data_IF_755227311088
#
_entry.id   IF_755227311088
#
_cell.length_a   1.000
_cell.length_b   1.000
_cell.length_c   1.000
_cell.angle_alpha   90.00
_cell.angle_beta   90.00
_cell.angle_gamma   90.00
#
_symmetry.space_group_name_H-M   'P 1'
#
loop_
_entity.id
_entity.type
_entity.pdbx_description
1 polymer ?
#
# COMPACT_ATOMS: atom_id res chain seq x y z
N UNK A 1 -41.83 34.80 26.27
CA UNK A 1 -40.64 33.91 26.17
C UNK A 1 -40.90 33.49 25.02
N UNK A 2 -40.40 34.56 23.80
CA UNK A 2 -40.66 34.29 22.29
C UNK A 2 -39.43 33.51 21.59
N UNK A 3 -39.59 32.30 21.11
CA UNK A 3 -38.55 31.59 20.40
C UNK A 3 -38.39 32.41 19.29
N UNK A 4 -37.21 32.46 18.76
CA UNK A 4 -36.57 33.10 18.03
C UNK A 4 -36.54 31.63 16.99
N UNK A 5 -37.27 31.81 15.84
CA UNK A 5 -37.07 30.61 15.22
C UNK A 5 -35.83 30.32 13.92
N UNK A 6 -34.89 31.63 14.07
CA UNK A 6 -33.57 31.07 12.89
C UNK A 6 -32.65 30.44 13.67
N UNK A 7 -32.35 30.48 15.01
CA UNK A 7 -31.93 29.08 15.39
C UNK A 7 -31.80 27.95 15.37
N UNK A 8 -33.12 27.18 15.57
CA UNK A 8 -33.59 26.12 14.75
C UNK A 8 -32.89 26.10 13.04
N UNK A 9 -33.26 26.94 12.43
CA UNK A 9 -32.56 26.89 10.37
C UNK A 9 -31.00 26.44 10.54
N UNK A 10 -30.34 27.23 11.63
CA UNK A 10 -28.88 27.22 11.84
C UNK A 10 -27.94 25.19 12.41
N UNK A 11 -29.34 25.05 13.11
CA UNK A 11 -28.82 23.50 13.54
C UNK A 11 -29.33 22.37 12.86
N UNK A 12 -30.17 22.71 11.89
CA UNK A 12 -30.77 21.81 10.79
C UNK A 12 -29.49 21.75 9.49
N UNK A 13 -29.18 23.08 9.32
CA UNK A 13 -27.96 23.02 8.21
C UNK A 13 -26.84 22.40 8.89
N UNK A 14 -26.13 22.71 10.15
CA UNK A 14 -24.69 21.86 10.84
C UNK A 14 -25.20 20.36 10.50
N UNK A 15 -26.42 19.73 10.85
CA UNK A 15 -26.46 18.23 10.21
C UNK A 15 -26.28 18.00 8.65
N UNK A 16 -27.14 18.66 8.29
CA UNK A 16 -26.62 18.62 6.98
C UNK A 16 -25.38 18.60 5.78
N UNK A 17 -24.37 18.81 6.26
CA UNK A 17 -22.54 18.59 6.00
C UNK A 17 -23.29 17.12 6.01
N UNK A 18 -22.95 16.98 4.21
CA UNK A 18 -22.32 15.26 3.55
C UNK A 18 -21.26 15.25 3.66
N UNK A 19 -21.49 14.15 4.67
CA UNK A 19 -20.13 13.24 4.55
C UNK A 19 -19.53 12.83 3.64
N UNK A 20 -18.94 13.65 3.21
CA UNK A 20 -17.59 13.37 2.02
C UNK A 20 -17.05 11.67 2.08
N UNK A 21 -17.44 10.66 2.24
CA UNK A 21 -16.45 9.54 2.04
C UNK A 21 -15.49 9.85 0.96
N UNK A 22 -14.19 9.79 1.21
CA UNK A 22 -13.52 9.57 0.00
C UNK A 22 -12.88 8.83 0.01
N UNK A 23 -13.26 7.22 -1.18
CA UNK A 23 -12.85 5.89 -1.13
C UNK A 23 -11.05 6.66 -1.38
N UNK A 24 -10.06 5.74 -0.06
CA UNK A 24 -8.72 5.37 -1.14
C UNK A 24 -8.18 3.75 -1.30
N UNK A 25 -6.97 3.81 -1.24
CA UNK A 25 -6.64 2.57 -1.29
C UNK A 25 -6.46 1.88 -0.15
N UNK A 26 -6.11 0.63 0.14
CA UNK A 26 -6.01 -0.12 1.03
C UNK A 26 -4.41 0.57 1.48
N UNK A 27 -4.35 1.40 2.84
CA UNK A 27 -3.24 1.79 3.26
C UNK A 27 -1.93 0.58 3.65
N UNK A 28 -1.21 -0.21 3.08
CA UNK A 28 -0.55 -1.10 3.54
C UNK A 28 0.71 -0.84 4.56
N UNK A 29 0.91 0.93 4.53
CA UNK A 29 1.91 1.03 5.22
C UNK A 29 3.64 1.34 4.32
N UNK A 30 4.64 1.23 4.94
CA UNK A 30 5.90 1.34 4.22
C UNK A 30 5.94 0.93 2.95
N UNK A 31 5.20 -0.37 2.99
CA UNK A 31 5.06 -0.87 1.83
C UNK A 31 6.47 -1.40 0.99
N UNK A 32 7.54 -1.85 1.79
CA UNK A 32 8.66 -2.24 0.98
C UNK A 32 8.76 -4.03 0.64
N UNK A 33 7.66 -4.85 1.44
CA UNK A 33 7.16 -5.91 0.54
C UNK A 33 6.41 -5.78 -1.13
N UNK A 34 5.85 -4.32 -0.85
CA UNK A 34 5.18 -4.39 -2.51
C UNK A 34 5.74 -3.33 -3.38
N UNK A 35 6.77 -3.71 -3.64
CA UNK A 35 7.68 -2.48 -3.92
C UNK A 35 7.20 -1.99 -5.16
N UNK A 36 6.84 -2.57 -6.29
CA UNK A 36 6.87 -2.63 -7.82
C UNK A 36 5.42 -1.77 -7.50
N UNK A 37 4.38 -1.68 -6.57
CA UNK A 37 3.18 -1.00 -6.71
C UNK A 37 3.24 0.26 -5.77
N UNK A 38 4.28 0.20 -5.24
CA UNK A 38 4.31 2.15 -4.63
C UNK A 38 5.25 2.56 -5.43
N UNK A 39 6.39 2.04 -5.96
CA UNK A 39 7.69 2.75 -6.58
C UNK A 39 8.03 2.30 -8.10
N UNK A 40 7.52 2.07 -9.50
CA UNK A 40 8.22 1.08 -10.42
C UNK A 40 9.46 1.35 -10.46
N UNK A 41 11.04 2.48 -10.11
CA UNK A 41 11.84 2.76 -9.86
C UNK A 41 12.38 1.11 -9.18
N UNK A 42 11.84 0.85 -8.34
CA UNK A 42 12.39 -0.70 -7.09
C UNK A 42 12.23 -1.41 -8.29
N UNK A 43 11.60 -1.80 -9.10
CA UNK A 43 12.14 -2.98 -9.75
C UNK A 43 13.43 -3.48 -10.66
N UNK A 44 14.05 -4.66 -9.95
CA UNK A 44 14.87 -5.43 -10.16
C UNK A 44 16.13 -4.72 -9.40
N UNK A 45 15.69 -4.49 -8.72
CA UNK A 45 16.78 -3.34 -6.98
C UNK A 45 17.20 -4.09 -6.61
N UNK A 46 17.05 -5.08 -6.56
CA UNK A 46 17.90 -6.38 -5.31
C UNK A 46 18.68 -7.32 -6.58
N UNK A 47 18.61 -6.96 -7.78
CA UNK A 47 19.54 -7.14 -8.58
C UNK A 47 19.48 -9.13 -9.03
N UNK A 48 19.06 -10.18 -8.22
CA UNK A 48 18.41 -11.58 -8.45
C UNK A 48 16.86 -11.33 -8.54
N UNK A 49 16.88 -12.44 -9.36
CA UNK A 49 15.01 -12.71 -9.48
C UNK A 49 14.32 -12.92 -8.18
N UNK A 50 13.86 -12.66 -7.67
CA UNK A 50 13.11 -12.40 -6.33
C UNK A 50 11.11 -12.67 -6.60
N UNK A 51 10.47 -13.41 -6.09
CA UNK A 51 9.15 -13.51 -6.38
C UNK A 51 8.76 -13.10 -4.78
N UNK A 52 7.45 -12.74 -4.35
CA UNK A 52 7.34 -12.26 -3.49
C UNK A 52 5.40 -12.19 -3.48
N UNK A 53 5.34 -12.98 -2.12
CA UNK A 53 3.76 -13.19 -1.95
C UNK A 53 3.35 -12.85 -0.49
N UNK A 54 2.34 -11.60 -0.72
CA UNK A 54 1.94 -11.17 0.90
C UNK A 54 0.79 -11.26 0.67
N UNK A 55 0.26 -11.28 2.01
CA UNK A 55 -1.06 -11.19 2.36
C UNK A 55 -1.18 -10.51 3.45
N UNK A 56 -2.68 -10.01 3.70
CA UNK A 56 -2.76 -8.65 4.24
C UNK A 56 -4.02 -8.69 5.06
N UNK A 57 -4.29 -8.84 6.39
CA UNK A 57 -6.21 -8.60 7.06
C UNK A 57 -6.31 -7.46 7.79
N UNK A 58 -7.18 -6.70 7.45
CA UNK A 58 -7.18 -5.33 7.58
C UNK A 58 -8.27 -5.30 8.79
N UNK A 59 -8.50 -5.01 9.90
CA UNK A 59 -9.24 -4.76 11.25
C UNK A 59 -9.09 -6.30 11.80
N UNK A 60 -8.49 -7.17 11.92
CA UNK A 60 -8.82 -8.40 12.02
C UNK A 60 -9.70 -8.63 13.94
N UNK A 61 -10.39 -9.48 13.74
CA UNK A 61 -11.53 -9.78 14.86
C UNK A 61 -12.95 -8.68 14.45
N UNK A 62 -12.81 -7.64 13.74
CA UNK A 62 -14.13 -7.23 13.21
C UNK A 62 -14.56 -8.05 12.15
N UNK A 63 -15.65 -7.98 11.98
CA UNK A 63 -16.52 -9.09 10.80
C UNK A 63 -16.40 -7.81 9.41
N UNK A 64 -15.27 -7.13 9.30
CA UNK A 64 -15.62 -6.21 8.37
C UNK A 64 -15.13 -7.18 6.92
N UNK A 65 -14.41 -8.17 7.23
CA UNK A 65 -13.88 -8.95 5.95
C UNK A 65 -13.17 -8.60 4.95
N UNK A 66 -11.55 -7.50 5.81
CA UNK A 66 -11.47 -6.74 4.49
C UNK A 66 -9.69 -7.86 4.57
N UNK A 67 -9.53 -8.38 3.45
CA UNK A 67 -8.16 -8.62 3.21
C UNK A 67 -7.64 -8.42 1.70
N UNK A 68 -6.20 -8.73 1.27
CA UNK A 68 -5.71 -8.50 0.74
C UNK A 68 -4.71 -9.49 0.38
N UNK A 69 -4.62 -9.69 -0.84
CA UNK A 69 -3.34 -10.79 -2.05
C UNK A 69 -2.49 -9.68 -2.33
N UNK A 70 -1.35 -10.13 -2.49
CA UNK A 70 -0.19 -9.42 -3.57
C UNK A 70 0.95 -10.14 -4.05
N UNK A 71 1.06 -10.78 -5.16
CA UNK A 71 2.22 -11.04 -5.80
C UNK A 71 2.92 -10.36 -6.60
N UNK A 72 4.13 -10.49 -6.39
CA UNK A 72 4.86 -10.28 -7.41
C UNK A 72 6.72 -10.67 -7.66
N UNK A 73 6.72 -10.96 -9.16
CA UNK A 73 8.15 -10.88 -9.88
C UNK A 73 9.26 -9.92 -10.34
N UNK A 74 9.75 -9.57 -9.41
CA UNK A 74 11.45 -8.37 -10.30
C UNK A 74 12.80 -9.55 -10.63
N UNK A 75 12.92 -9.02 -11.13
CA UNK A 75 14.67 -8.85 -11.39
C UNK A 75 15.42 -7.91 -12.87
N UNK A 76 16.84 -7.73 -12.58
CA UNK A 76 17.35 -6.89 -13.15
C UNK A 76 17.55 -7.60 -14.35
N UNK A 77 17.66 -6.89 -15.69
CA UNK A 77 18.17 -7.39 -16.76
C UNK A 77 19.22 -6.62 -17.61
N UNK A 78 20.77 -7.27 -17.72
CA UNK A 78 21.46 -6.60 -18.42
C UNK A 78 21.37 -5.88 -19.76
N UNK A 79 20.91 -6.47 -20.32
CA UNK A 79 20.31 -6.25 -22.20
C UNK A 79 19.46 -4.96 -21.86
N UNK A 80 18.88 -4.64 -20.39
CA UNK A 80 18.13 -3.47 -20.36
C UNK A 80 18.46 -2.88 -19.86
N UNK A 81 19.66 -2.91 -19.63
CA UNK A 81 19.94 -1.43 -17.90
C UNK A 81 19.48 -1.63 -17.24
N UNK A 82 18.54 -2.00 -17.30
CA UNK A 82 17.53 -2.25 -15.70
C UNK A 82 16.79 -3.31 -15.23
N UNK A 83 16.21 -3.15 -14.32
CA UNK A 83 15.33 -3.86 -13.93
C UNK A 83 14.09 -3.77 -14.51
N UNK A 84 12.93 -4.86 -14.40
CA UNK A 84 11.89 -5.15 -15.02
C UNK A 84 11.17 -6.05 -14.11
N UNK A 85 9.83 -6.02 -13.35
CA UNK A 85 9.16 -7.14 -12.99
C UNK A 85 7.24 -6.94 -13.12
N UNK A 86 6.45 -7.93 -12.85
CA UNK A 86 4.94 -8.10 -12.78
C UNK A 86 4.59 -7.96 -11.31
N UNK A 87 3.08 -7.55 -11.38
CA UNK A 87 2.84 -7.77 -9.79
C UNK A 87 1.36 -8.29 -9.97
N UNK A 88 0.79 -8.98 -9.35
CA UNK A 88 -0.61 -9.34 -9.32
C UNK A 88 -1.21 -8.62 -7.19
N UNK A 89 -2.33 -7.44 -7.90
CA UNK A 89 -3.11 -7.70 -6.39
C UNK A 89 -4.42 -7.47 -6.65
N UNK A 90 -5.06 -8.41 -5.41
CA UNK A 90 -6.26 -8.72 -4.91
C UNK A 90 -7.32 -8.45 -4.19
N UNK A 91 -7.59 -7.30 -3.76
CA UNK A 91 -8.11 -6.43 -2.11
C UNK A 91 -9.68 -6.76 -2.29
N UNK A 92 -9.94 -7.33 -1.37
CA UNK A 92 -11.15 -8.11 -0.82
C UNK A 92 -12.09 -7.19 -0.25
N UNK A 93 -12.93 -6.26 -0.53
CA UNK A 93 -13.30 -5.07 0.82
C UNK A 93 -14.84 -5.39 0.89
N UNK A 94 -14.76 -6.39 2.32
CA UNK A 94 -16.40 -6.84 3.07
C UNK A 94 -17.31 -7.19 1.96
N UNK A 95 -16.65 -8.49 0.67
CA UNK A 95 -17.73 -9.18 -0.22
C UNK A 95 -18.67 -8.17 -1.06
N UNK A 96 -18.54 -7.21 -0.60
CA UNK A 96 -19.16 -5.94 -1.48
C UNK A 96 -18.16 -5.54 -3.08
N UNK A 97 -16.76 -5.12 -2.47
CA UNK A 97 -16.06 -4.66 -3.48
C UNK A 97 -14.88 -5.27 -3.65
N UNK A 98 -14.28 -6.19 -4.87
CA UNK A 98 -13.31 -6.53 -5.37
C UNK A 98 -12.58 -5.84 -5.81
N UNK A 99 -11.49 -5.25 -5.83
CA UNK A 99 -10.43 -4.45 -6.78
C UNK A 99 -9.50 -5.50 -6.88
N UNK A 100 -9.25 -5.92 -8.10
CA UNK A 100 -7.78 -6.76 -8.98
C UNK A 100 -6.59 -5.85 -9.51
N UNK A 101 -5.95 -5.84 -9.41
CA UNK A 101 -4.72 -5.05 -9.96
C UNK A 101 -3.99 -5.69 -10.58
N UNK A 102 -3.09 -5.79 -11.75
CA UNK A 102 -2.18 -6.37 -12.57
C UNK A 102 -1.51 -5.39 -13.28
N UNK A 103 -0.02 -5.45 -13.21
CA UNK A 103 0.72 -4.62 -13.69
C UNK A 103 2.20 -4.79 -14.12
N UNK A 104 2.93 -3.98 -14.96
CA UNK A 104 4.34 -4.69 -15.13
C UNK A 104 5.38 -3.24 -14.81
N UNK A 105 6.36 -3.23 -14.61
CA UNK A 105 6.96 -2.23 -14.07
C UNK A 105 8.33 -2.10 -14.93
N UNK A 106 9.02 -1.44 -15.28
CA UNK A 106 9.93 -1.00 -15.76
C UNK A 106 11.37 0.04 -15.07
N UNK A 107 12.12 -0.23 -14.57
CA UNK A 107 13.22 0.66 -14.28
C UNK A 107 14.65 0.90 -15.07
N UNK A 108 15.41 1.89 -15.80
CA UNK A 108 16.50 2.20 -15.75
C UNK A 108 17.74 2.68 -14.99
N UNK A 109 18.46 2.09 -14.98
CA UNK A 109 19.50 2.22 -13.88
C UNK A 109 20.73 3.10 -14.59
N UNK A 110 20.65 4.40 -14.04
CA UNK A 110 22.02 5.15 -14.63
C UNK A 110 22.67 5.27 -13.38
N UNK A 111 24.33 5.11 -13.65
CA UNK A 111 25.67 5.08 -12.87
C UNK A 111 26.14 6.94 -12.73
N UNK A 112 25.60 8.14 -12.20
CA UNK A 112 25.53 9.49 -12.50
C UNK A 112 26.87 9.77 -12.08
N UNK A 113 27.67 8.82 -11.12
CA UNK A 113 28.86 9.13 -10.50
C UNK A 113 29.28 7.92 -9.89
N UNK A 114 30.59 7.86 -8.93
CA UNK A 114 31.02 6.75 -7.97
C UNK A 114 30.43 6.24 -7.25
N UNK A 115 29.17 6.92 -6.53
CA UNK A 115 28.89 6.23 -5.41
C UNK A 115 27.63 6.77 -5.44
N UNK A 116 26.70 6.84 -6.90
CA UNK A 116 25.44 7.85 -7.36
C UNK A 116 24.83 7.38 -8.31
N UNK A 117 23.99 6.98 -8.52
CA UNK A 117 22.94 5.81 -8.68
C UNK A 117 21.98 6.39 -9.10
N UNK A 118 21.27 6.99 -10.05
CA UNK A 118 19.51 7.16 -10.28
C UNK A 118 18.91 6.13 -10.91
N UNK A 119 17.56 5.47 -10.92
CA UNK A 119 16.78 4.31 -11.38
C UNK A 119 15.16 6.06 -11.45
N UNK A 120 15.22 5.68 -12.91
CA UNK A 120 13.93 6.30 -13.39
C UNK A 120 12.95 4.93 -13.72
N UNK A 121 11.53 5.28 -12.69
CA UNK A 121 10.85 3.45 -13.25
C UNK A 121 9.98 4.08 -14.19
N UNK A 122 8.68 3.55 -14.80
CA UNK A 122 7.80 3.31 -15.39
C UNK A 122 6.70 1.84 -14.92
N UNK A 123 5.00 2.05 -14.94
CA UNK A 123 4.75 0.98 -14.46
C UNK A 123 3.39 0.91 -15.41
N UNK A 124 2.75 0.32 -15.87
CA UNK A 124 1.42 0.20 -16.57
C UNK A 124 0.71 -0.88 -16.02
N UNK A 125 -0.65 -0.91 -16.05
CA UNK A 125 -1.71 -1.90 -14.98
C UNK A 125 -2.65 -1.45 -15.94
N UNK A 126 -3.14 -2.43 -15.13
CA UNK A 126 -4.45 -2.55 -15.42
C UNK A 126 -5.51 -2.98 -14.09
N UNK A 127 -6.67 -2.00 -13.93
CA UNK A 127 -7.19 -2.03 -12.44
C UNK A 127 -8.95 -2.42 -12.96
N UNK A 128 -9.25 -3.65 -12.38
CA UNK A 128 -10.47 -3.40 -12.36
C UNK A 128 -11.38 -3.38 -11.15
N UNK A 129 -11.72 -3.16 -10.85
CA UNK A 129 -13.23 -2.72 -9.88
C UNK A 129 -14.45 -3.69 -10.50
N UNK A 130 -15.23 -4.69 -9.01
CA UNK A 130 -16.19 -5.34 -9.19
C UNK A 130 -16.78 -5.14 -7.99
N UNK A 131 -18.34 -5.20 -8.60
CA UNK A 131 -18.94 -4.98 -7.24
C UNK A 131 -19.90 -6.21 -7.25
N UNK A 132 -20.51 -6.67 -5.86
CA UNK A 132 -21.17 -7.90 -6.01
C UNK A 132 -22.30 -7.57 -4.79
N UNK A 133 -23.30 -7.46 -4.90
CA UNK A 133 -24.13 -6.92 -4.10
C UNK A 133 -25.21 -8.33 -3.62
N UNK A 134 -25.07 -10.06 -3.81
CA UNK A 134 -25.57 -10.76 -3.72
C UNK A 134 -26.04 -10.59 -2.47
N UNK A 135 -25.00 -10.56 -1.53
CA UNK A 135 -25.59 -10.68 -0.10
C UNK A 135 -25.18 -9.39 0.71
N UNK A 136 -25.39 -8.29 -0.46
CA UNK A 136 -25.82 -7.04 0.34
C UNK A 136 -26.96 -6.84 1.57
N UNK A 137 -26.97 -6.45 2.46
CA UNK A 137 -27.91 -6.02 3.22
C UNK A 137 -28.79 -4.27 3.29
N UNK A 138 -29.46 -4.48 2.21
CA UNK A 138 -29.87 -2.47 2.28
C UNK A 138 -30.96 -2.51 3.42
N UNK A 139 -31.15 -1.28 3.31
CA UNK A 139 -31.95 -0.79 4.71
C UNK A 139 -33.27 -0.72 4.82
N UNK A 140 -33.83 -0.85 3.36
CA UNK A 140 -35.12 -1.28 3.14
C UNK A 140 -35.66 -2.76 3.55
N UNK A 141 -34.52 -3.29 3.62
CA UNK A 141 -34.47 -4.74 3.90
C UNK A 141 -34.82 -5.40 5.79
N UNK A 142 -34.50 -3.95 6.44
CA UNK A 142 -34.16 -4.05 7.92
C UNK A 142 -35.49 -3.80 8.49
N UNK A 143 -35.97 -4.62 9.24
CA UNK A 143 -37.28 -4.19 9.51
C UNK A 143 -36.81 -4.03 11.66
N UNK A 144 -36.97 -2.79 11.97
CA UNK A 144 -36.67 -2.64 13.30
C UNK A 144 -37.11 -3.41 14.48
N UNK A 145 -38.07 -4.58 14.10
CA UNK A 145 -38.61 -5.19 15.20
C UNK A 145 -38.14 -7.03 14.87
N UNK A 146 -38.22 -6.88 13.01
CA UNK A 146 -37.96 -8.54 12.98
C UNK A 146 -36.62 -8.92 12.34
N UNK A 147 -35.70 -7.94 11.92
CA UNK A 147 -34.33 -7.97 11.26
C UNK A 147 -34.15 -8.11 10.29
N UNK A 148 -34.06 -8.47 9.33
CA UNK A 148 -33.09 -9.16 7.97
C UNK A 148 -34.83 -10.03 7.61
N UNK A 149 -35.47 -9.23 7.21
CA UNK A 149 -37.18 -10.27 6.63
C UNK A 149 -37.70 -9.78 5.41
N UNK A 150 -37.21 -8.67 4.84
CA UNK A 150 -37.80 -8.56 3.57
C UNK A 150 -36.66 -8.57 2.06
N UNK A 151 -37.50 -8.47 1.33
CA UNK A 151 -36.44 -8.34 0.14
C UNK A 151 -36.47 -7.03 -0.40
N UNK A 152 -35.20 -6.72 -0.83
CA UNK A 152 -35.00 -5.36 -1.09
C UNK A 152 -36.18 -4.86 -2.58
N UNK A 153 -36.32 -3.86 -2.71
CA UNK A 153 -36.98 -3.21 -3.93
C UNK A 153 -36.09 -2.58 -4.42
N UNK A 154 -34.84 -2.25 -4.22
CA UNK A 154 -33.64 -1.65 -4.97
C UNK A 154 -33.13 -2.59 -5.78
N UNK A 155 -32.55 -2.63 -7.13
CA UNK A 155 -32.66 -3.38 -8.18
C UNK A 155 -30.76 -2.56 -8.46
N UNK A 156 -29.70 -3.56 -7.57
CA UNK A 156 -28.25 -3.34 -7.38
C UNK A 156 -28.06 -4.34 -8.54
N UNK A 157 -27.53 -4.07 -9.77
CA UNK A 157 -27.00 -4.48 -10.88
C UNK A 157 -25.55 -4.74 -9.99
N UNK A 158 -24.87 -6.28 -10.01
CA UNK A 158 -23.71 -6.60 -10.01
C UNK A 158 -22.76 -6.43 -11.33
N UNK A 159 -21.78 -5.39 -11.23
CA UNK A 159 -21.17 -5.02 -12.33
C UNK A 159 -19.61 -4.86 -12.12
N UNK A 160 -19.06 -4.10 -13.01
CA UNK A 160 -17.47 -4.06 -12.77
C UNK A 160 -16.91 -3.13 -13.37
N UNK A 161 -15.76 -2.58 -13.68
CA UNK A 161 -15.70 -1.42 -14.39
C UNK A 161 -13.61 -1.83 -14.80
N UNK A 162 -13.02 -1.98 -15.75
CA UNK A 162 -12.29 -2.29 -15.94
C UNK A 162 -11.48 -0.91 -16.56
N UNK A 163 -9.79 -0.51 -16.41
CA UNK A 163 -9.09 0.91 -16.35
C UNK A 163 -7.84 0.77 -16.81
N UNK A 164 -7.33 1.38 -17.31
CA UNK A 164 -5.85 1.46 -17.75
C UNK A 164 -5.56 2.73 -16.84
N UNK A 165 -4.20 2.26 -16.09
CA UNK A 165 -3.20 3.20 -15.15
C UNK A 165 -1.99 3.30 -15.49
N UNK A 166 -1.68 4.11 -14.85
CA UNK A 166 0.08 4.51 -15.08
C UNK A 166 0.66 5.27 -13.94
N UNK A 167 1.99 4.58 -13.56
CA UNK A 167 2.53 5.24 -12.77
C UNK A 167 4.12 5.78 -13.20
N UNK A 168 4.71 6.50 -12.49
CA UNK A 168 6.03 6.82 -12.67
C UNK A 168 6.88 7.29 -10.96
N UNK A 169 8.65 6.47 -11.39
CA UNK A 169 9.09 6.99 -9.85
C UNK A 169 10.37 6.80 -10.26
N UNK A 170 11.04 7.72 -9.12
CA UNK A 170 12.28 7.73 -9.54
C UNK A 170 13.19 7.40 -7.89
N UNK A 171 14.44 6.72 -8.13
CA UNK A 171 15.09 6.26 -6.68
C UNK A 171 16.33 6.75 -7.08
N UNK A 172 16.94 7.63 -6.49
CA UNK A 172 18.58 7.84 -5.83
C UNK A 172 19.10 7.12 -4.60
N UNK A 173 20.33 6.84 -4.89
CA UNK A 173 21.32 6.47 -4.45
C UNK A 173 22.55 6.82 -4.34
N UNK A 174 22.69 7.24 -2.77
CA UNK A 174 24.32 7.48 -2.61
C UNK A 174 25.27 7.64 -1.41
N UNK A 175 26.18 6.70 -1.82
CA UNK A 175 26.62 6.04 -0.65
C UNK A 175 25.71 4.60 0.04
N UNK A 176 24.93 5.43 1.36
CA UNK A 176 24.25 4.18 2.61
C UNK A 176 23.19 4.56 2.28
N UNK A 177 22.70 5.93 1.51
CA UNK A 177 21.36 6.52 1.43
C UNK A 177 20.56 6.40 0.78
N UNK A 178 19.57 6.32 0.71
CA UNK A 178 18.71 6.03 -0.39
C UNK A 178 17.40 7.09 -0.42
N UNK A 179 16.66 7.70 -1.06
CA UNK A 179 15.56 8.24 -1.23
C UNK A 179 14.48 8.09 -2.36
N UNK A 180 13.61 7.78 -2.48
CA UNK A 180 12.70 7.84 -3.78
C UNK A 180 11.15 8.55 -4.02
N UNK A 181 10.52 8.75 -4.71
CA UNK A 181 9.82 9.67 -5.05
C UNK A 181 9.06 8.74 -5.87
N UNK A 182 7.56 8.55 -5.85
CA UNK A 182 6.87 7.79 -6.68
C UNK A 182 5.57 8.46 -7.01
N UNK A 183 4.65 8.72 -8.30
CA UNK A 183 3.33 9.50 -8.99
C UNK A 183 2.54 8.22 -9.16
N UNK A 184 2.07 7.28 -8.98
CA UNK A 184 0.60 6.71 -9.27
C UNK A 184 -0.24 6.77 -9.37
N UNK A 185 -1.39 6.28 -10.52
CA UNK A 185 -2.77 6.76 -10.68
C UNK A 185 -2.41 8.59 -11.53
N UNK A 186 -1.53 8.22 -12.83
CA UNK A 186 -1.76 9.21 -13.13
C UNK A 186 -2.52 9.90 -14.03
N UNK A 187 -2.90 9.16 -14.74
CA UNK A 187 -4.58 9.17 -15.44
C UNK A 187 -5.57 9.45 -14.57
N UNK A 188 -5.80 9.33 -13.31
CA UNK A 188 -6.52 9.58 -12.69
C UNK A 188 -8.01 8.54 -12.87
N UNK A 189 -7.96 7.46 -13.47
CA UNK A 189 -9.09 7.27 -13.75
C UNK A 189 -10.17 6.96 -13.18
N UNK A 190 -11.36 6.60 -13.87
CA UNK A 190 -12.86 6.56 -13.24
C UNK A 190 -13.36 4.78 -13.32
N UNK A 191 -13.35 4.97 -11.77
CA UNK A 191 -13.35 3.49 -11.17
C UNK A 191 -15.01 3.49 -10.80
N UNK A 192 -15.77 4.50 -10.95
CA UNK A 192 -17.52 4.11 -10.93
C UNK A 192 -17.67 3.16 -11.44
N UNK A 193 -18.66 2.30 -10.90
CA UNK A 193 -19.88 1.53 -11.81
C UNK A 193 -20.56 2.23 -12.57
N UNK A 194 -22.21 1.44 -12.62
CA UNK A 194 -22.84 2.11 -13.91
C UNK A 194 -23.88 3.71 -13.36
N UNK A 195 -23.22 3.70 -11.92
CA UNK A 195 -23.94 4.59 -11.34
C UNK A 195 -23.04 6.30 -11.92
N UNK A 196 -23.79 7.36 -11.77
CA UNK A 196 -23.14 8.83 -12.00
C UNK A 196 -21.93 9.65 -11.07
N UNK A 197 -21.87 8.72 -10.18
CA UNK A 197 -21.38 9.22 -8.91
C UNK A 197 -19.60 8.89 -9.76
N UNK A 198 -18.92 9.82 -10.44
CA UNK A 198 -17.25 9.66 -10.94
C UNK A 198 -17.00 9.74 -10.10
N UNK A 199 -16.39 8.46 -9.76
CA UNK A 199 -15.29 8.10 -8.54
C UNK A 199 -13.94 8.06 -9.29
N UNK A 200 -13.47 8.38 -9.20
CA UNK A 200 -11.71 8.56 -10.20
C UNK A 200 -10.45 8.01 -8.63
N UNK A 201 -10.13 7.46 -8.99
CA UNK A 201 -8.53 6.83 -8.71
C UNK A 201 -7.97 8.26 -8.03
N UNK A 202 -7.47 8.50 -7.15
CA UNK A 202 -6.62 9.52 -7.37
C UNK A 202 -5.35 9.50 -7.35
N UNK A 203 -4.46 10.57 -7.83
CA UNK A 203 -3.09 10.19 -7.98
C UNK A 203 -2.56 9.88 -6.35
N UNK A 204 -1.65 9.03 -6.22
CA UNK A 204 -1.17 8.44 -5.27
C UNK A 204 0.31 9.22 -5.35
N UNK A 205 1.14 9.85 -4.67
CA UNK A 205 2.34 10.48 -4.30
C UNK A 205 2.63 10.02 -3.29
N UNK A 206 3.93 9.20 -3.12
CA UNK A 206 4.96 8.59 -2.36
C UNK A 206 6.45 9.11 -2.31
N UNK A 207 6.87 9.72 -1.02
CA UNK A 207 8.29 10.05 -0.99
C UNK A 207 8.99 8.91 0.23
N UNK A 208 10.04 8.18 0.07
CA UNK A 208 10.47 7.72 1.43
C UNK A 208 12.02 7.69 0.92
N UNK A 209 12.39 7.90 2.10
CA UNK A 209 13.85 7.92 2.67
C UNK A 209 14.37 6.72 3.39
N UNK A 210 15.38 6.49 3.17
CA UNK A 210 16.52 5.26 4.59
C UNK A 210 17.89 5.05 3.85
N UNK A 211 18.70 4.97 5.18
CA UNK A 211 20.07 4.91 5.32
C UNK A 211 20.28 3.72 6.11
N UNK A 212 21.76 3.20 5.53
CA UNK A 212 21.97 1.77 5.82
C UNK A 212 23.28 1.62 6.45
N UNK A 213 23.24 1.67 7.92
CA UNK A 213 24.31 2.05 8.97
C UNK A 213 24.68 0.73 9.59
N UNK A 214 26.04 -0.29 9.13
CA UNK A 214 26.22 -1.53 9.60
C UNK A 214 26.93 -1.25 10.86
N UNK A 215 26.34 -1.82 11.60
CA UNK A 215 27.10 -1.80 13.38
C UNK A 215 28.30 -2.39 14.00
N UNK A 216 27.99 -4.09 13.06
CA UNK A 216 29.05 -4.94 13.31
C UNK A 216 29.12 -5.89 12.14
N UNK A 217 30.00 -5.84 10.94
CA UNK A 217 30.56 -6.47 9.80
C UNK A 217 30.73 -7.95 10.21
N UNK A 218 30.99 -8.18 10.83
CA UNK A 218 31.03 -10.05 11.37
C UNK A 218 30.16 -10.25 11.36
N UNK A 219 29.09 -9.66 12.27
CA UNK A 219 27.70 -10.15 12.35
C UNK A 219 26.48 -9.69 11.14
N UNK A 220 27.23 -9.08 10.28
CA UNK A 220 25.95 -8.45 9.42
C UNK A 220 24.88 -8.03 9.94
N UNK A 221 25.04 -7.02 11.11
CA UNK A 221 24.22 -6.45 11.92
C UNK A 221 24.04 -4.86 11.33
N UNK A 222 23.13 -4.59 10.48
CA UNK A 222 22.80 -3.38 10.42
C UNK A 222 21.71 -2.55 11.31
N UNK A 223 21.16 -0.93 10.90
CA UNK A 223 20.29 -0.47 11.70
C UNK A 223 20.23 -0.01 10.19
N UNK A 224 18.51 0.55 9.96
CA UNK A 224 18.21 1.47 9.08
C UNK A 224 17.14 1.71 9.40
N UNK A 225 17.18 3.34 9.59
CA UNK A 225 16.55 4.21 9.95
C UNK A 225 15.55 4.88 8.35
N UNK A 226 14.37 4.73 8.63
CA UNK A 226 13.18 4.87 7.39
C UNK A 226 12.62 6.20 7.71
N UNK A 227 11.83 7.00 6.72
CA UNK A 227 10.89 8.02 6.85
C UNK A 227 10.10 7.86 5.53
N UNK A 228 8.77 7.70 5.47
CA UNK A 228 7.93 8.03 3.99
C UNK A 228 6.72 9.08 4.52
N UNK A 229 6.63 9.23 2.99
CA UNK A 229 5.06 9.96 3.46
C UNK A 229 4.48 9.83 2.02
N UNK A 230 2.82 9.68 1.69
CA UNK A 230 2.38 9.56 1.19
C UNK A 230 0.94 10.93 1.20
N UNK A 231 0.49 10.78 -0.01
CA UNK A 231 -0.86 11.03 -0.57
C UNK A 231 -1.22 10.55 -1.61
N UNK A 232 -2.67 10.67 -1.12
CA UNK A 232 -4.04 10.29 -1.72
C UNK A 232 -5.29 10.89 -1.98
N UNK A 233 -5.60 11.85 -3.13
CA UNK A 233 -6.67 12.98 -2.49
C UNK A 233 -6.83 13.37 -1.50
N UNK A 234 -7.47 13.64 -0.68
CA UNK A 234 -7.26 14.35 0.79
C UNK A 234 -6.82 13.57 2.05
N UNK A 235 -6.45 12.03 1.88
CA UNK A 235 -5.73 11.46 2.72
C UNK A 235 -4.13 11.77 2.81
N UNK A 236 -3.54 11.98 3.79
CA UNK A 236 -2.12 12.01 3.89
C UNK A 236 -1.84 11.25 4.77
N UNK A 237 -0.50 10.69 4.69
CA UNK A 237 -0.21 10.18 5.97
C UNK A 237 1.52 10.38 5.68
N UNK A 238 2.39 9.35 7.37
CA UNK A 238 3.55 9.55 6.94
C UNK A 238 4.40 8.57 8.20
N UNK A 239 4.84 8.10 7.88
CA UNK A 239 5.68 7.63 9.06
C UNK A 239 7.15 7.56 9.29
N UNK A 240 8.09 7.50 10.34
CA UNK A 240 9.29 6.91 10.79
C UNK A 240 9.43 6.11 11.29
N UNK A 241 10.58 5.69 11.23
CA UNK A 241 11.05 3.48 11.92
C UNK A 241 12.13 3.58 12.13
N UNK A 242 12.47 2.33 12.36
CA UNK A 242 14.10 1.67 12.42
C UNK A 242 13.55 0.27 11.78
N UNK A 243 14.68 -0.47 11.38
CA UNK A 243 14.68 -1.83 10.93
C UNK A 243 16.10 -1.97 11.40
N UNK A 244 16.30 -3.64 12.09
CA UNK A 244 17.66 -3.93 12.83
C UNK A 244 17.72 -5.44 12.38
N UNK A 245 18.82 -4.88 10.98
CA UNK A 245 18.71 -6.21 10.36
C UNK A 245 19.95 -6.93 10.86
N UNK A 246 20.10 -8.44 10.57
CA UNK A 246 21.18 -9.59 10.88
C UNK A 246 21.16 -10.34 9.93
N UNK A 247 21.87 -11.48 9.61
CA UNK A 247 22.26 -12.47 8.53
C UNK A 247 20.66 -13.17 8.43
N UNK A 248 20.34 -13.36 9.28
CA UNK A 248 19.12 -14.26 9.50
C UNK A 248 17.66 -13.78 9.79
N UNK A 249 17.29 -12.71 10.79
CA UNK A 249 16.30 -12.11 11.41
C UNK A 249 16.58 -10.91 10.87
N UNK A 250 15.59 -9.96 11.14
CA UNK A 250 15.18 -8.84 11.10
C UNK A 250 14.04 -8.12 12.03
N UNK A 251 14.22 -7.16 12.65
CA UNK A 251 13.08 -6.90 13.64
C UNK A 251 12.86 -5.10 12.92
N UNK A 252 11.11 -4.62 12.93
CA UNK A 252 11.12 -3.37 12.80
C UNK A 252 10.33 -2.38 13.52
N UNK A 253 10.28 -1.47 13.74
CA UNK A 253 9.17 -0.83 14.54
C UNK A 253 8.91 0.94 13.74
N UNK A 254 7.73 0.93 13.29
CA UNK A 254 7.65 2.46 12.64
C UNK A 254 6.22 3.20 13.35
N UNK A 255 6.47 4.06 13.49
CA UNK A 255 5.27 5.29 13.84
C UNK A 255 4.62 5.88 12.57
N UNK A 256 3.19 5.38 12.58
CA UNK A 256 2.39 6.08 11.47
C UNK A 256 1.35 7.21 11.85
N UNK A 257 1.49 8.82 11.07
CA UNK A 257 0.32 8.88 11.78
C UNK A 257 -0.60 9.57 10.29
N UNK A 258 -1.48 10.20 10.57
CA UNK A 258 -2.33 10.52 9.50
C UNK A 258 -3.27 12.20 9.49
N UNK A 259 -3.67 12.51 9.12
CA UNK A 259 -3.99 13.81 9.27
C UNK A 259 -5.93 13.54 9.28
N UNK A 260 -6.29 12.29 9.74
CA UNK A 260 -7.21 12.06 10.90
C UNK A 260 -7.06 12.18 12.11
N UNK A 261 -5.60 12.68 12.22
CA UNK A 261 -5.22 12.65 13.39
C UNK A 261 -5.37 11.01 14.21
N UNK A 262 -4.75 10.24 13.59
CA UNK A 262 -4.43 9.02 14.11
C UNK A 262 -2.67 8.96 14.14
N UNK A 263 -2.62 8.27 15.32
CA UNK A 263 -1.01 7.36 15.37
C UNK A 263 -1.07 5.84 15.95
N UNK A 264 -0.36 5.06 14.47
CA UNK A 264 -0.36 3.90 14.43
C UNK A 264 0.84 3.42 15.15
N UNK A 265 1.31 2.37 15.42
CA UNK A 265 2.67 1.70 15.61
C UNK A 265 2.46 0.25 14.43
N UNK A 266 3.34 0.01 13.76
CA UNK A 266 3.28 -0.84 13.04
C UNK A 266 4.75 -1.64 13.82
N UNK A 267 4.95 -3.15 14.23
CA UNK A 267 6.52 -3.65 14.50
C UNK A 267 5.94 -5.27 13.74
N UNK A 268 7.03 -5.39 13.11
CA UNK A 268 7.59 -6.64 12.88
C UNK A 268 9.02 -7.54 12.76
N UNK A 269 8.96 -8.96 12.14
CA UNK A 269 9.95 -9.42 12.06
C UNK A 269 10.19 -9.96 10.72
N UNK A 270 10.94 -10.35 10.46
CA UNK A 270 11.33 -11.54 9.14
C UNK A 270 12.94 -12.29 9.43
N UNK A 271 11.99 -13.43 9.20
CA UNK A 271 13.53 -14.41 9.22
C UNK A 271 13.62 -15.07 7.38
N UNK A 272 15.38 -15.15 7.47
CA UNK A 272 15.79 -15.50 6.04
C UNK A 272 16.51 -16.89 6.23
N UNK A 273 16.10 -17.63 5.92
CA UNK A 273 16.93 -19.07 5.38
C UNK A 273 16.96 -19.66 3.84
N UNK A 274 18.70 -19.32 3.66
CA UNK A 274 18.95 -19.50 2.38
C UNK A 274 18.03 -18.57 1.55
N UNK A 275 17.20 -18.69 0.79
CA UNK A 275 16.57 -17.98 -0.60
C UNK A 275 15.61 -17.81 0.04
N UNK A 276 15.05 -17.99 0.72
CA UNK A 276 13.38 -17.80 1.36
C UNK A 276 13.15 -16.90 2.50
N UNK A 277 12.87 -16.07 2.58
CA UNK A 277 12.59 -15.18 3.78
C UNK A 277 11.28 -14.58 3.88
N UNK A 278 10.89 -15.66 5.28
CA UNK A 278 9.02 -15.33 5.84
C UNK A 278 9.35 -14.10 6.45
N UNK A 279 7.96 -13.34 7.08
CA UNK A 279 8.08 -12.24 7.19
C UNK A 279 6.51 -12.26 7.88
N UNK A 280 6.55 -11.56 9.04
CA UNK A 280 5.16 -10.95 9.70
C UNK A 280 5.26 -9.40 10.27
N UNK A 281 4.31 -8.73 9.98
CA UNK A 281 4.11 -7.21 10.76
C UNK A 281 2.61 -7.08 11.10
N UNK A 282 2.48 -6.18 12.41
CA UNK A 282 1.57 -6.27 12.75
C UNK A 282 1.07 -4.76 13.07
N UNK A 283 0.31 -4.08 12.94
CA UNK A 283 -0.20 -2.49 13.08
C UNK A 283 -1.02 -2.43 14.09
N UNK A 284 -1.17 -1.59 15.26
CA UNK A 284 -1.97 -0.96 15.82
C UNK A 284 -2.62 0.25 16.06
N UNK A 285 -3.51 0.63 16.43
CA UNK A 285 -3.86 2.13 17.01
C UNK A 285 -3.30 2.48 18.23
N UNK A 286 -2.31 3.36 18.37
CA UNK A 286 -2.25 3.97 19.78
C UNK A 286 -3.01 5.06 20.36
N UNK A 287 -3.27 5.98 19.30
CA UNK A 287 -4.00 7.26 19.28
C UNK A 287 -5.24 7.05 18.17
N UNK A 288 -6.89 7.13 18.23
CA UNK A 288 -7.47 7.28 17.37
C UNK A 288 -8.44 9.05 17.29
N UNK A 289 -8.19 9.88 16.78
CA UNK A 289 -8.33 11.18 16.46
C UNK A 289 -10.24 11.05 16.28
N UNK A 290 -10.84 9.95 15.78
CA UNK A 290 -11.92 10.11 15.80
C UNK A 290 -12.99 8.78 16.79
N UNK A 291 -11.60 7.99 17.36
CA UNK A 291 -12.62 7.10 18.24
C UNK A 291 -13.10 6.04 17.44
N UNK A 292 -12.81 5.89 16.19
CA UNK A 292 -13.37 4.72 15.10
C UNK A 292 -12.84 3.81 14.56
N UNK A 293 -11.44 4.16 14.83
CA UNK A 293 -10.55 2.66 14.88
C UNK A 293 -10.39 2.03 16.04
N UNK A 294 -10.26 0.45 15.26
CA UNK A 294 -10.39 -0.60 16.61
C UNK A 294 -8.38 -0.93 16.81
N UNK A 295 -8.36 -0.86 18.27
CA UNK A 295 -6.54 -1.30 18.35
C UNK A 295 -6.38 -1.90 17.28
N UNK A 296 -6.61 -3.45 16.77
CA UNK A 296 -5.79 -4.04 15.99
C UNK A 296 -5.97 -3.15 13.88
N UNK A 297 -5.21 -3.25 13.57
CA UNK A 297 -5.28 -2.60 12.11
C UNK A 297 -5.30 -3.46 11.25
N UNK A 298 -4.17 -4.22 11.45
CA UNK A 298 -3.14 -4.73 10.16
C UNK A 298 -2.72 -5.91 10.46
N UNK A 299 -2.51 -7.01 10.31
CA UNK A 299 -1.70 -8.18 10.08
C UNK A 299 -1.39 -8.64 8.55
N UNK A 300 -0.32 -8.43 8.56
CA UNK A 300 0.36 -8.70 7.70
C UNK A 300 1.64 -9.86 7.11
N UNK A 301 1.64 -11.19 6.46
CA UNK A 301 2.39 -11.68 6.33
C UNK A 301 2.74 -12.25 5.19
N UNK A 302 3.65 -12.73 5.02
CA UNK A 302 4.59 -13.35 3.24
C UNK A 302 5.63 -13.98 3.42
N UNK A 303 5.80 -14.25 2.52
CA UNK A 303 7.18 -15.14 1.66
C UNK A 303 8.05 -14.01 0.89
N UNK A 304 9.18 -13.85 1.00
CA UNK A 304 9.96 -13.83 -0.60
C UNK A 304 11.34 -14.97 -0.53
N UNK A 305 10.84 -15.32 -2.13
CA UNK A 305 12.11 -16.18 -2.75
C UNK A 305 13.19 -15.50 -3.49
N UNK A 306 14.36 -15.42 -3.22
CA UNK A 306 15.49 -15.14 -4.50
C UNK A 306 15.41 -16.32 -4.90
N UNK A 307 15.82 -15.99 -6.72
CA UNK A 307 16.62 -16.96 -7.57
C UNK A 307 17.72 -17.40 -7.90
N UNK A 308 18.31 -16.63 -7.02
CA UNK A 308 20.10 -16.06 -6.99
C UNK A 308 20.62 -16.59 -8.74
N UNK A 309 19.50 -16.21 -9.90
CA UNK A 309 19.72 -16.42 -11.19
C UNK A 309 20.41 -15.41 -11.39
N UNK A 310 20.73 -14.16 -11.52
CA UNK A 310 22.14 -13.01 -12.24
C UNK A 310 23.32 -13.32 -11.45
N UNK A 311 24.16 -13.24 -12.96
CA UNK A 311 25.45 -13.36 -12.55
C UNK A 311 25.95 -11.81 -11.71
N UNK A 312 27.03 -11.97 -11.00
CA UNK A 312 27.34 -10.95 -9.94
C UNK A 312 27.77 -10.18 -10.99
N UNK A 313 27.34 -8.79 -10.47
CA UNK A 313 27.98 -7.65 -11.23
C UNK A 313 29.13 -6.67 -10.67
N UNK A 314 29.57 -6.41 -11.65
CA UNK A 314 31.23 -5.72 -11.53
C UNK A 314 30.36 -4.19 -11.33
N UNK A 315 29.11 -3.72 -11.81
CA UNK A 315 28.74 -1.96 -11.90
C UNK A 315 27.40 -2.26 -11.88
N UNK A 316 27.28 -2.45 -10.86
CA UNK A 316 25.46 -1.81 -10.31
C UNK A 316 25.74 -2.58 -8.55
N UNK A 317 25.46 -1.15 -8.01
CA UNK A 317 25.32 -1.52 -6.54
C UNK A 317 23.81 -2.27 -6.55
N UNK A 318 23.78 -3.33 -5.64
CA UNK A 318 22.37 -3.91 -5.28
C UNK A 318 21.96 -3.02 -4.00
N UNK A 319 20.90 -2.81 -3.87
CA UNK A 319 20.22 -1.80 -2.43
C UNK A 319 19.46 -2.70 -1.82
N UNK A 320 19.52 -2.77 -0.53
CA UNK A 320 18.91 -3.48 0.35
C UNK A 320 18.13 -2.62 0.59
N UNK A 321 16.67 -3.29 0.57
CA UNK A 321 15.49 -2.43 1.36
C UNK A 321 15.25 -3.17 2.74
N UNK A 322 14.64 -2.44 3.72
CA UNK A 322 14.41 -3.03 4.50
C UNK A 322 13.27 -3.93 4.69
N UNK A 323 13.53 -5.17 5.28
CA UNK A 323 12.94 -6.36 5.53
C UNK A 323 11.21 -6.21 6.04
N UNK A 324 10.60 -5.34 5.81
CA UNK A 324 9.79 -4.84 6.55
C UNK A 324 8.13 -5.37 6.28
#
# INVERSE_FOLDING_TARGET
MLWRPGKIVLFINFFLLPAYCFGQETDAGPGYQMMMMNNPSLAGVGGDGVLRLSYLNFYPGNNYNLHSVYFSYDSYFSKLHGGAGVYLSDDYLGGIINDFRGGLSYAYFLQAGKDFFINGGLSASIYHRGFNFDNAILPDQIDPLGGVSIPSSEILTSSGRTVFDIGAGFLFTSGKFTGGFSINHLAEPDISGTGNFGERLKRKLLIHISEDFTLNKTQNLKIQPLTYFEIQGKFISGGAGVAIESKYLSINAVVIGDNGKNLNIQTGFSFSAGRVTGFYNYRFNAVSGNKLLPFSLLHQTGLAFSLNNVEKRNTIKTINFPKL
#
